data_IF_989682745953
#
_entry.id   IF_989682745953
#
_cell.length_a   1.000
_cell.length_b   1.000
_cell.length_c   1.000
_cell.angle_alpha   90.00
_cell.angle_beta   90.00
_cell.angle_gamma   90.00
#
_symmetry.space_group_name_H-M   'P 1'
#
loop_
_entity.id
_entity.type
_entity.pdbx_description
1 polymer ?
#
# COMPACT_ATOMS: atom_id res chain seq x y z
N UNK A 1 52.70 9.88 1.77
CA UNK A 1 51.30 9.74 2.25
C UNK A 1 51.79 8.89 3.78
N UNK A 2 51.36 9.69 4.72
CA UNK A 2 51.61 8.84 5.95
C UNK A 2 50.73 7.63 6.20
N UNK A 3 51.36 7.11 6.59
CA UNK A 3 50.48 5.14 6.88
C UNK A 3 49.89 5.48 7.45
N UNK A 4 50.08 6.23 9.17
CA UNK A 4 48.98 6.62 9.87
C UNK A 4 47.45 7.37 9.68
N UNK A 5 48.12 8.17 9.03
CA UNK A 5 46.42 8.88 8.02
C UNK A 5 45.46 8.02 7.17
N UNK A 6 46.71 6.91 6.54
CA UNK A 6 45.28 5.98 5.27
C UNK A 6 44.66 4.82 6.76
N UNK A 7 45.51 4.71 7.83
CA UNK A 7 45.18 3.60 8.66
C UNK A 7 43.69 4.43 9.13
N UNK A 8 43.95 5.62 9.63
CA UNK A 8 42.97 6.32 10.48
C UNK A 8 41.04 6.47 9.42
N UNK A 9 41.46 6.88 8.37
CA UNK A 9 40.86 7.20 7.37
C UNK A 9 39.67 6.03 7.26
N UNK A 10 40.80 4.67 6.64
CA UNK A 10 39.95 3.28 6.92
C UNK A 10 38.99 2.91 7.85
N UNK A 11 39.51 2.96 8.82
CA UNK A 11 38.81 3.15 10.41
C UNK A 11 37.56 4.00 10.19
N UNK A 12 37.73 5.11 10.02
CA UNK A 12 36.65 5.90 10.17
C UNK A 12 35.68 5.88 8.89
N UNK A 13 35.73 4.97 7.97
CA UNK A 13 35.04 4.78 7.09
C UNK A 13 34.26 3.44 7.19
N UNK A 14 35.28 2.57 7.91
CA UNK A 14 34.30 0.98 8.33
C UNK A 14 33.03 1.95 9.24
N UNK A 15 33.22 2.41 10.27
CA UNK A 15 32.43 2.92 11.24
C UNK A 15 31.39 3.66 10.19
N UNK A 16 31.72 4.23 9.47
CA UNK A 16 30.49 4.88 8.67
C UNK A 16 29.80 4.04 8.15
N UNK A 17 30.36 3.27 7.04
CA UNK A 17 29.42 2.00 6.59
C UNK A 17 28.89 0.90 7.21
N UNK A 18 29.13 0.78 8.36
CA UNK A 18 28.62 -0.01 9.98
C UNK A 18 27.12 0.87 9.97
N UNK A 19 27.06 2.09 10.35
CA UNK A 19 26.35 3.21 10.68
C UNK A 19 24.91 3.50 9.18
N UNK A 20 25.65 3.37 8.66
CA UNK A 20 24.97 3.41 7.06
C UNK A 20 23.85 2.38 6.81
N UNK A 21 24.86 0.69 7.12
CA UNK A 21 23.96 -0.61 6.73
C UNK A 21 22.64 -0.61 8.16
N UNK A 22 23.31 -0.11 9.52
CA UNK A 22 22.23 -0.18 10.62
C UNK A 22 20.82 1.17 10.43
N UNK A 23 21.57 2.10 9.66
CA UNK A 23 20.43 3.12 9.23
C UNK A 23 19.23 2.35 8.28
N UNK A 24 19.83 2.01 7.59
CA UNK A 24 18.95 1.59 5.95
C UNK A 24 18.33 -0.11 6.81
N UNK A 25 18.80 -0.74 7.67
CA UNK A 25 18.06 -2.16 8.19
C UNK A 25 17.21 -1.53 8.91
N UNK A 26 16.87 -0.37 9.54
CA UNK A 26 16.05 0.43 10.41
C UNK A 26 15.18 0.62 9.97
N UNK A 27 15.13 1.71 8.62
CA UNK A 27 14.28 1.86 7.21
C UNK A 27 13.29 1.05 6.73
N UNK A 28 14.01 0.02 6.55
CA UNK A 28 13.29 -1.28 6.02
C UNK A 28 12.72 -1.99 6.89
N UNK A 29 12.97 -1.98 8.02
CA UNK A 29 12.02 -2.50 9.18
C UNK A 29 10.94 -1.44 9.57
N UNK A 30 11.25 -0.15 9.62
CA UNK A 30 10.03 0.69 9.70
C UNK A 30 9.12 0.22 8.57
N UNK A 31 9.60 0.82 7.71
CA UNK A 31 8.89 0.58 5.90
C UNK A 31 8.20 -0.78 5.80
N UNK A 32 8.49 -1.59 6.51
CA UNK A 32 7.59 -3.11 6.91
C UNK A 32 6.68 -3.08 7.49
N UNK A 33 6.96 -2.32 8.81
CA UNK A 33 6.13 -2.44 10.19
C UNK A 33 5.13 -1.30 9.28
N UNK A 34 5.19 -0.26 8.78
CA UNK A 34 4.21 0.32 8.46
C UNK A 34 3.82 -0.04 7.04
N UNK A 35 3.98 -0.69 6.44
CA UNK A 35 3.41 -1.58 5.40
C UNK A 35 2.53 -2.45 6.11
N UNK A 36 2.94 -3.41 7.31
CA UNK A 36 1.76 -4.58 7.57
C UNK A 36 0.64 -3.82 8.60
N UNK A 37 0.62 -2.58 8.77
CA UNK A 37 0.04 -1.96 9.83
C UNK A 37 -1.26 -1.11 8.88
N UNK A 38 -0.45 -0.50 7.72
CA UNK A 38 -1.26 0.28 6.70
C UNK A 38 -2.68 -1.09 5.70
N UNK A 39 -1.84 -1.83 5.43
CA UNK A 39 -2.12 -2.99 4.59
C UNK A 39 -3.74 -3.97 5.57
N UNK A 40 -3.36 -4.06 6.93
CA UNK A 40 -4.34 -4.00 8.24
C UNK A 40 -5.64 -3.31 7.98
N UNK A 41 -5.04 -1.95 7.90
CA UNK A 41 -6.20 -0.98 8.47
C UNK A 41 -6.94 -0.89 6.89
N UNK A 42 -6.41 -1.37 5.41
CA UNK A 42 -7.11 -1.03 4.21
C UNK A 42 -8.13 -2.36 3.85
N UNK A 43 -7.45 -3.39 4.67
CA UNK A 43 -8.20 -4.67 4.69
C UNK A 43 -9.29 -4.59 5.81
N UNK A 44 -9.48 -4.09 6.66
CA UNK A 44 -9.99 -3.83 7.63
C UNK A 44 -11.48 -2.77 7.23
N UNK A 45 -10.72 -1.94 6.51
CA UNK A 45 -11.94 -0.97 5.62
C UNK A 45 -12.66 -1.18 4.72
N UNK A 46 -11.90 -2.50 3.75
CA UNK A 46 -12.52 -3.11 2.53
C UNK A 46 -13.43 -4.33 2.78
N UNK A 47 -12.98 -4.99 3.93
CA UNK A 47 -14.16 -5.77 4.84
C UNK A 47 -15.45 -5.68 5.44
N UNK A 48 -15.15 -3.76 5.90
CA UNK A 48 -16.65 -3.13 6.79
C UNK A 48 -17.37 -2.83 5.37
N UNK A 49 -16.53 -2.08 4.10
CA UNK A 49 -17.65 -2.32 3.12
C UNK A 49 -18.03 -3.11 2.61
N UNK A 50 -17.58 -4.06 2.62
CA UNK A 50 -18.56 -5.72 2.35
C UNK A 50 -19.65 -6.04 2.58
N UNK A 51 -18.86 -6.01 4.39
CA UNK A 51 -20.37 -5.96 5.46
C UNK A 51 -21.27 -5.36 4.68
N UNK A 52 -21.33 -3.85 4.59
CA UNK A 52 -22.38 -3.27 4.25
C UNK A 52 -23.02 -3.74 2.66
N UNK A 53 -22.43 -3.81 2.00
CA UNK A 53 -22.69 -4.52 0.79
C UNK A 53 -23.74 -5.61 1.09
N UNK A 54 -23.20 -6.33 1.94
CA UNK A 54 -23.83 -7.51 1.90
C UNK A 54 -25.43 -7.14 2.82
N UNK A 55 -25.33 -6.43 3.96
CA UNK A 55 -26.60 -6.03 4.16
C UNK A 55 -27.41 -5.60 4.21
N UNK A 56 -26.55 -4.03 3.03
CA UNK A 56 -27.62 -3.61 1.73
C UNK A 56 -28.29 -4.94 1.12
N UNK A 57 -27.44 -5.77 0.44
CA UNK A 57 -27.98 -6.64 -0.56
C UNK A 57 -28.99 -7.74 -0.11
N UNK A 58 -29.11 -8.44 1.17
CA UNK A 58 -29.74 -8.82 2.31
C UNK A 58 -31.07 -7.72 2.75
N UNK A 59 -31.01 -6.78 2.48
CA UNK A 59 -32.28 -5.78 3.32
C UNK A 59 -33.18 -5.78 1.24
N UNK A 60 -32.40 -5.63 0.58
CA UNK A 60 -32.79 -5.68 -0.91
C UNK A 60 -34.02 -6.97 -1.27
N UNK A 61 -33.54 -7.87 -0.76
CA UNK A 61 -33.57 -9.23 -1.02
C UNK A 61 -35.31 -9.29 -0.60
N UNK A 62 -35.05 -8.82 1.09
CA UNK A 62 -36.03 -8.70 1.99
C UNK A 62 -37.44 -7.77 1.20
N UNK A 63 -37.20 -6.53 0.90
CA UNK A 63 -38.11 -5.86 0.76
C UNK A 63 -38.47 -6.27 -0.75
N UNK A 64 -38.21 -7.25 -1.80
CA UNK A 64 -38.45 -7.81 -2.93
C UNK A 64 -39.51 -8.76 -2.59
N UNK A 65 -39.27 -9.73 -1.60
CA UNK A 65 -39.72 -10.55 -1.24
C UNK A 65 -40.82 -10.89 -0.16
N UNK A 66 -40.95 -9.94 0.89
CA UNK A 66 -42.58 -10.14 1.41
C UNK A 66 -43.02 -8.75 1.37
N UNK A 67 -44.37 -8.30 1.59
CA UNK A 67 -45.21 -7.48 1.89
C UNK A 67 -45.34 -7.28 3.50
N UNK A 68 -45.43 -7.97 4.50
CA UNK A 68 -45.44 -7.86 5.47
C UNK A 68 -44.23 -7.10 6.38
N UNK A 69 -44.05 -6.68 7.34
CA UNK A 69 -43.34 -5.62 7.68
C UNK A 69 -42.53 -6.75 8.80
N UNK A 70 -42.79 -7.76 9.65
CA UNK A 70 -42.56 -8.44 10.59
C UNK A 70 -41.87 -9.09 10.21
N UNK A 71 -42.13 -10.09 8.69
CA UNK A 71 -41.66 -11.39 8.41
C UNK A 71 -40.20 -10.22 7.52
N UNK A 72 -40.46 -9.09 7.52
CA UNK A 72 -38.81 -8.54 6.73
C UNK A 72 -37.94 -8.90 7.97
N UNK A 73 -38.17 -8.45 8.88
CA UNK A 73 -36.67 -8.69 10.32
C UNK A 73 -36.63 -9.85 10.15
N UNK A 74 -36.96 -10.80 10.24
CA UNK A 74 -36.75 -12.33 10.32
C UNK A 74 -35.91 -12.89 9.34
N UNK A 75 -36.06 -12.33 7.96
CA UNK A 75 -35.82 -12.92 6.87
C UNK A 75 -34.96 -12.03 6.75
N UNK A 76 -34.80 -10.57 7.45
CA UNK A 76 -33.29 -9.71 6.96
C UNK A 76 -32.43 -10.48 7.88
N UNK A 77 -32.28 -10.55 8.73
CA UNK A 77 -31.01 -11.32 9.99
C UNK A 77 -30.64 -12.98 9.11
N UNK A 78 -31.91 -14.00 8.60
CA UNK A 78 -31.76 -15.46 7.84
C UNK A 78 -30.89 -14.60 6.60
N UNK A 79 -30.94 -13.65 5.69
CA UNK A 79 -30.36 -13.17 4.70
C UNK A 79 -28.73 -12.73 5.24
N UNK A 80 -29.03 -11.93 5.97
CA UNK A 80 -27.46 -11.39 6.20
C UNK A 80 -26.60 -12.41 6.54
N UNK A 81 -27.00 -13.53 7.59
CA UNK A 81 -26.12 -14.95 8.01
C UNK A 81 -26.28 -15.12 7.18
N UNK A 82 -26.42 -15.32 5.85
CA UNK A 82 -26.35 -16.24 4.57
C UNK A 82 -25.36 -16.18 3.68
N UNK A 83 -25.45 -14.34 3.56
CA UNK A 83 -24.64 -13.19 2.36
C UNK A 83 -23.33 -13.55 3.47
N UNK A 84 -22.90 -13.42 4.74
CA UNK A 84 -22.25 -13.39 5.08
C UNK A 84 -20.64 -14.45 5.03
N UNK A 85 -22.21 -15.76 4.14
CA UNK A 85 -21.06 -17.02 4.04
C UNK A 85 -20.65 -16.91 2.61
N UNK A 86 -21.19 -15.60 2.00
CA UNK A 86 -21.47 -15.62 0.43
C UNK A 86 -19.40 -15.14 0.40
N UNK A 87 -18.99 -15.15 -0.64
CA UNK A 87 -17.62 -14.70 -1.24
C UNK A 87 -18.02 -13.42 -1.39
N UNK A 88 -16.78 -12.74 -1.70
CA UNK A 88 -16.73 -10.83 -1.56
C UNK A 88 -17.20 -10.84 -3.34
N UNK A 89 -16.84 -11.73 -4.45
CA UNK A 89 -16.75 -11.70 -5.68
C UNK A 89 -18.40 -11.27 -5.61
N UNK A 90 -19.20 -13.02 -5.67
CA UNK A 90 -20.12 -12.55 -5.28
C UNK A 90 -21.44 -11.62 -4.71
N UNK A 91 -20.83 -11.02 -3.83
CA UNK A 91 -21.54 -9.79 -3.60
C UNK A 91 -21.33 -8.74 -3.89
N UNK A 92 -20.21 -8.04 -4.89
CA UNK A 92 -19.96 -7.41 -6.28
C UNK A 92 -20.78 -7.51 -7.67
N UNK A 93 -20.64 -8.84 -7.57
CA UNK A 93 -21.39 -9.03 -8.86
C UNK A 93 -22.74 -8.89 -8.33
N UNK A 94 -23.85 -8.88 -7.29
CA UNK A 94 -24.43 -8.60 -7.13
C UNK A 94 -25.21 -7.57 -7.14
N UNK A 95 -24.32 -6.38 -6.70
CA UNK A 95 -24.41 -5.29 -6.75
C UNK A 95 -24.24 -5.05 -7.75
N UNK A 96 -23.08 -4.61 -9.10
CA UNK A 96 -23.13 -4.57 -10.29
C UNK A 96 -24.55 -4.42 -10.87
N UNK A 97 -24.89 -6.09 -10.60
CA UNK A 97 -26.43 -6.13 -11.36
C UNK A 97 -27.63 -5.60 -11.07
N UNK A 98 -27.30 -5.02 -9.51
CA UNK A 98 -28.88 -3.96 -9.33
C UNK A 98 -28.16 -2.65 -9.86
N UNK A 99 -27.04 -2.42 -9.75
CA UNK A 99 -26.56 -0.42 -10.35
C UNK A 99 -26.73 -1.08 -12.04
N UNK A 100 -27.01 -1.81 -12.49
CA UNK A 100 -27.15 -1.86 -14.02
C UNK A 100 -28.84 -2.28 -14.89
N UNK A 101 -29.82 -2.52 -13.20
CA UNK A 101 -31.05 -3.08 -13.95
C UNK A 101 -31.70 -1.87 -14.38
N UNK A 102 -32.77 -2.06 -15.08
CA UNK A 102 -33.54 -0.70 -15.82
C UNK A 102 -34.16 -0.04 -14.86
N UNK A 103 -34.10 1.15 -14.66
CA UNK A 103 -34.94 1.91 -13.77
C UNK A 103 -36.41 1.80 -13.58
N UNK A 104 -36.64 0.88 -12.68
CA UNK A 104 -37.97 0.83 -11.87
C UNK A 104 -37.93 1.38 -10.93
N UNK A 105 -38.86 2.31 -10.60
CA UNK A 105 -39.20 3.31 -9.22
C UNK A 105 -39.45 2.48 -8.09
N UNK A 106 -38.04 2.18 -7.83
CA UNK A 106 -38.82 1.43 -6.44
C UNK A 106 -38.63 2.87 -5.57
N UNK A 107 -39.79 2.77 -5.06
CA UNK A 107 -40.02 4.10 -4.10
C UNK A 107 -39.12 4.68 -3.17
N UNK A 108 -38.55 5.07 -2.79
CA UNK A 108 -38.08 5.16 -1.11
C UNK A 108 -36.54 4.50 -0.73
N UNK A 109 -35.14 5.77 -0.46
CA UNK A 109 -33.90 5.44 -0.63
C UNK A 109 -33.17 5.52 -2.22
N UNK A 110 -32.22 6.19 -2.58
CA UNK A 110 -31.74 5.63 -3.88
C UNK A 110 -30.82 4.77 -3.54
N UNK A 111 -30.93 3.24 -3.37
CA UNK A 111 -30.30 2.25 -3.02
C UNK A 111 -28.95 2.19 -3.97
N UNK A 112 -29.67 2.29 -5.69
CA UNK A 112 -28.85 2.18 -6.66
C UNK A 112 -27.56 3.19 -6.67
N UNK A 113 -27.59 4.38 -6.03
CA UNK A 113 -26.67 5.56 -5.52
C UNK A 113 -26.08 4.51 -4.15
N UNK A 114 -26.32 4.05 -3.23
CA UNK A 114 -25.77 3.63 -2.23
C UNK A 114 -24.80 2.53 -2.86
N UNK A 115 -25.06 1.69 -3.61
CA UNK A 115 -24.41 0.49 -4.08
C UNK A 115 -23.50 0.89 -5.03
N UNK A 116 -23.80 1.90 -6.07
CA UNK A 116 -22.99 2.36 -6.63
C UNK A 116 -21.36 3.57 -5.62
N UNK A 117 -22.13 3.86 -4.73
CA UNK A 117 -21.16 4.39 -4.19
C UNK A 117 -19.98 3.14 -3.03
N UNK A 118 -20.84 2.48 -2.29
CA UNK A 118 -19.68 1.38 -2.28
C UNK A 118 -18.91 0.49 -3.19
N UNK A 119 -19.72 0.67 -4.25
CA UNK A 119 -19.01 -0.38 -5.52
C UNK A 119 -17.49 0.41 -5.58
N UNK A 120 -17.55 1.70 -6.18
CA UNK A 120 -16.92 2.98 -6.33
C UNK A 120 -15.50 2.93 -4.88
N UNK A 121 -16.29 3.30 -3.72
CA UNK A 121 -15.17 2.73 -2.43
C UNK A 121 -14.48 1.46 -2.79
N UNK A 122 -14.87 0.87 -2.89
CA UNK A 122 -13.80 -0.74 -2.70
C UNK A 122 -13.09 -1.01 -3.98
N UNK A 123 -13.26 -0.13 -4.52
CA UNK A 123 -12.67 0.16 -6.36
C UNK A 123 -11.43 1.15 -5.65
N UNK A 124 -11.79 2.13 -5.31
CA UNK A 124 -10.95 3.42 -4.95
C UNK A 124 -9.49 2.69 -4.03
N UNK A 125 -10.34 1.67 -3.05
CA UNK A 125 -9.89 1.43 -1.65
C UNK A 125 -8.67 0.25 -2.06
N UNK A 126 -9.26 -0.91 -3.34
CA UNK A 126 -7.98 -1.85 -4.13
C UNK A 126 -7.29 -0.66 -5.18
N UNK A 127 -7.48 0.18 -5.99
CA UNK A 127 -6.33 0.69 -6.20
C UNK A 127 -5.32 1.37 -5.24
N UNK A 128 -5.62 2.06 -4.24
CA UNK A 128 -4.37 2.79 -2.91
C UNK A 128 -3.53 1.15 -2.64
N UNK A 129 -4.18 0.16 -2.69
CA UNK A 129 -3.45 -0.95 -2.36
C UNK A 129 -2.50 -1.37 -3.17
N UNK A 130 -2.82 -1.28 -4.46
CA UNK A 130 -2.17 -1.69 -5.82
C UNK A 130 -1.43 -1.01 -5.62
N UNK A 131 -1.10 0.16 -5.59
CA UNK A 131 -0.62 1.98 -5.77
C UNK A 131 0.26 1.45 -4.84
N UNK A 132 0.01 1.50 -2.93
CA UNK A 132 0.95 0.95 -2.06
C UNK A 132 1.78 0.29 -2.16
N UNK A 133 1.40 -1.02 -2.63
CA UNK A 133 2.13 -2.23 -3.08
C UNK A 133 3.24 -1.96 -3.49
N UNK A 134 3.12 -1.31 -5.28
CA UNK A 134 4.16 -0.33 -5.68
C UNK A 134 5.24 0.31 -5.09
N UNK A 135 4.94 1.37 -4.49
CA UNK A 135 5.69 1.79 -3.23
C UNK A 135 6.48 1.11 -2.43
N UNK A 136 5.85 0.25 -2.01
CA UNK A 136 6.86 -0.02 -1.00
C UNK A 136 8.03 -1.34 -1.54
N UNK A 137 7.53 -2.05 -2.76
CA UNK A 137 8.30 -2.94 -3.44
C UNK A 137 9.71 -1.59 -3.49
N UNK A 138 9.59 -0.57 -4.30
CA UNK A 138 10.61 -0.14 -4.13
C UNK A 138 11.46 0.60 -2.79
N UNK A 139 10.84 1.25 -1.95
CA UNK A 139 11.66 1.58 -0.86
C UNK A 139 12.23 0.26 -0.01
N UNK A 140 11.78 -0.97 -0.30
CA UNK A 140 12.76 -2.14 0.26
C UNK A 140 13.67 -2.47 -0.50
N UNK A 141 13.81 -2.45 -1.67
CA UNK A 141 14.17 -3.11 -3.12
C UNK A 141 15.27 -2.05 -3.12
N UNK A 142 15.59 -0.57 -3.44
CA UNK A 142 16.45 0.26 -3.35
C UNK A 142 17.55 0.07 -2.17
N UNK A 143 17.29 0.40 -0.62
CA UNK A 143 17.60 -0.07 0.33
C UNK A 143 18.69 -1.38 0.17
N UNK A 144 18.49 -2.15 -0.12
CA UNK A 144 18.27 -3.28 0.23
C UNK A 144 19.58 -3.83 -1.02
N UNK A 145 19.67 -3.15 -2.47
CA UNK A 145 20.84 -3.62 -3.15
C UNK A 145 21.56 -2.36 -2.99
N UNK A 146 21.42 -1.40 -2.33
CA UNK A 146 22.43 -0.30 -1.77
C UNK A 146 23.30 -0.91 -0.67
N UNK A 147 22.76 -1.83 0.42
CA UNK A 147 23.38 -2.23 1.17
C UNK A 147 24.12 -3.86 0.64
N UNK A 148 23.76 -4.40 -0.45
CA UNK A 148 24.68 -5.41 -1.11
C UNK A 148 25.70 -4.35 -1.61
N UNK A 149 25.63 -3.78 -2.22
CA UNK A 149 26.41 -2.63 -3.34
C UNK A 149 27.84 -2.53 -2.31
N UNK A 150 26.95 -2.14 -0.97
CA UNK A 150 28.49 -1.47 0.05
C UNK A 150 28.70 -2.61 0.67
N UNK A 151 28.28 -3.58 0.92
CA UNK A 151 29.09 -5.12 1.66
C UNK A 151 29.87 -5.51 0.76
N UNK A 152 29.68 -5.57 -0.62
CA UNK A 152 30.72 -6.06 -1.86
C UNK A 152 31.90 -5.03 -1.97
N UNK A 153 31.80 -3.20 -1.92
CA UNK A 153 32.24 -2.62 -1.60
C UNK A 153 33.59 -3.17 -0.81
N UNK A 154 32.68 -3.22 0.59
CA UNK A 154 33.59 -3.44 1.90
C UNK A 154 34.32 -4.47 1.47
N UNK A 155 34.36 -5.95 0.90
CA UNK A 155 34.61 -7.08 1.02
C UNK A 155 35.84 -6.89 -0.37
N UNK A 156 35.67 -6.14 -1.16
CA UNK A 156 36.75 -5.98 -2.21
C UNK A 156 37.60 -5.14 -2.12
N UNK A 157 37.55 -4.04 -1.17
CA UNK A 157 37.52 -2.80 -0.50
C UNK A 157 39.58 -3.48 -0.12
N UNK A 158 39.84 -4.34 0.24
CA UNK A 158 40.93 -4.86 0.55
C UNK A 158 41.94 -5.23 -0.63
N UNK A 159 41.62 -5.64 -1.78
CA UNK A 159 41.86 -6.26 -3.18
C UNK A 159 42.18 -5.74 -3.90
N UNK A 160 41.11 -4.15 -3.88
CA UNK A 160 41.61 -3.09 -4.88
C UNK A 160 42.59 -2.16 -4.40
N UNK A 161 44.05 -2.36 -4.99
CA UNK A 161 44.84 -1.80 -4.68
C UNK A 161 45.13 -0.33 -4.18
N UNK A 162 46.22 0.32 -3.50
CA UNK A 162 45.98 1.82 -2.97
C UNK A 162 46.22 2.47 -3.98
N UNK A 163 44.93 3.10 -4.44
CA UNK A 163 44.99 4.24 -5.28
C UNK A 163 43.85 5.02 -5.43
N UNK A 164 43.63 5.92 -6.43
CA UNK A 164 42.43 6.57 -6.96
C UNK A 164 41.55 5.82 -6.73
N UNK A 165 41.35 4.73 -7.52
CA UNK A 165 40.25 3.67 -7.43
C UNK A 165 39.69 3.45 -6.18
N UNK A 166 40.42 3.28 -5.07
CA UNK A 166 39.51 3.33 -3.38
C UNK A 166 38.76 4.28 -3.37
N UNK A 167 39.21 5.73 -3.54
CA UNK A 167 38.34 6.47 -3.31
C UNK A 167 37.05 6.98 -4.30
N UNK A 168 37.26 6.80 -5.59
CA UNK A 168 36.28 6.44 -6.31
C UNK A 168 35.11 5.58 -5.91
N UNK A 169 35.58 4.72 -5.39
CA UNK A 169 34.32 3.57 -5.04
C UNK A 169 33.75 4.21 -3.57
N UNK A 170 34.91 4.35 -2.60
CA UNK A 170 33.77 5.00 -1.58
C UNK A 170 33.09 6.42 -1.55
N UNK A 171 33.13 7.30 -2.88
CA UNK A 171 32.44 8.29 -2.93
C UNK A 171 31.33 7.89 -3.93
N UNK A 172 31.30 7.16 -4.73
CA UNK A 172 29.91 6.13 -5.58
C UNK A 172 28.83 5.79 -4.20
N UNK A 173 29.91 4.79 -3.60
CA UNK A 173 29.20 4.17 -2.46
C UNK A 173 28.88 5.11 -1.54
N UNK A 174 29.13 6.30 -0.88
CA UNK A 174 28.43 7.56 -0.21
C UNK A 174 27.05 7.81 -0.68
N UNK A 175 27.51 8.66 -2.59
CA UNK A 175 26.62 9.00 -2.75
C UNK A 175 25.07 8.30 -3.37
N UNK A 176 25.89 6.68 -3.49
CA UNK A 176 24.45 5.82 -3.80
C UNK A 176 23.62 5.47 -2.46
N UNK A 177 24.32 5.46 -1.34
CA UNK A 177 23.79 5.68 0.08
C UNK A 177 22.76 6.80 0.37
N UNK A 178 23.50 8.11 0.04
CA UNK A 178 23.09 8.94 0.44
C UNK A 178 21.52 9.25 -0.21
N UNK A 179 21.44 9.02 -2.02
CA UNK A 179 20.47 8.76 -2.30
C UNK A 179 19.48 7.59 -2.24
N UNK A 180 19.88 6.57 -1.48
CA UNK A 180 18.89 5.68 -0.97
C UNK A 180 18.10 5.79 -0.09
N UNK A 181 19.21 6.57 0.64
CA UNK A 181 18.29 7.20 2.27
C UNK A 181 17.36 8.03 2.09
N UNK A 182 17.58 9.26 1.11
CA UNK A 182 16.73 10.10 0.91
C UNK A 182 15.62 9.55 0.23
N UNK A 183 15.82 8.85 -1.22
CA UNK A 183 14.60 8.11 -1.17
C UNK A 183 13.47 7.14 -0.47
N UNK A 184 14.14 6.42 0.38
CA UNK A 184 13.02 5.38 1.34
C UNK A 184 13.01 6.32 2.10
N UNK A 185 13.74 7.79 2.87
CA UNK A 185 12.73 9.03 3.46
C UNK A 185 11.68 9.71 3.03
N UNK A 186 11.39 9.75 1.48
CA UNK A 186 11.14 10.66 0.92
C UNK A 186 9.86 9.11 0.45
N UNK A 187 9.84 8.44 0.70
CA UNK A 187 8.41 7.51 0.57
C UNK A 187 8.23 7.20 1.99
N UNK A 188 9.01 7.10 2.79
CA UNK A 188 8.43 7.09 4.39
C UNK A 188 7.21 8.03 4.64
N UNK A 189 7.65 9.50 4.77
CA UNK A 189 7.32 10.39 4.66
C UNK A 189 5.57 10.68 4.07
N UNK A 190 5.87 9.67 2.39
CA UNK A 190 4.87 10.04 1.26
C UNK A 190 3.56 8.89 2.10
N UNK A 191 3.94 7.80 2.93
CA UNK A 191 3.40 6.80 3.52
C UNK A 191 2.66 7.12 4.83
N UNK A 192 3.31 8.00 5.88
CA UNK A 192 2.66 8.86 6.57
C UNK A 192 2.04 10.20 6.36
N UNK A 193 1.92 10.71 5.25
CA UNK A 193 1.20 11.62 4.81
C UNK A 193 0.02 10.92 4.56
N UNK A 194 -1.09 11.72 5.14
CA UNK A 194 -2.69 10.91 4.61
C UNK A 194 -2.72 10.97 3.14
N UNK A 195 -3.60 9.52 2.66
CA UNK A 195 -3.83 9.59 1.20
C UNK A 195 -4.26 10.65 0.55
N UNK A 196 -3.53 11.48 0.04
CA UNK A 196 -4.64 12.75 -1.36
C UNK A 196 -5.05 11.75 -1.67
N UNK A 197 -6.10 11.86 -2.04
CA UNK A 197 -7.57 11.47 -2.73
C UNK A 197 -7.07 11.60 -4.17
N UNK A 198 -7.07 10.34 -4.21
CA UNK A 198 -6.91 10.21 -6.04
C UNK A 198 -7.16 11.11 -7.13
N UNK A 199 -5.88 12.53 -6.99
CA UNK A 199 -6.54 13.74 -7.87
C UNK A 199 -7.40 13.19 -9.03
N UNK A 200 -8.91 13.61 -10.06
CA UNK A 200 -9.09 13.57 -10.88
C UNK A 200 -8.50 13.98 -11.79
N UNK A 201 -7.29 13.10 -12.66
CA UNK A 201 -6.68 13.64 -13.62
C UNK A 201 -7.49 13.37 -14.23
N UNK A 202 -7.42 14.68 -14.98
CA UNK A 202 -7.86 15.08 -16.75
C UNK A 202 -8.41 14.43 -17.25
N UNK A 203 -9.75 13.74 -17.10
CA UNK A 203 -10.92 13.78 -18.70
C UNK A 203 -11.52 14.68 -18.51
N UNK A 204 -11.20 14.97 -19.20
CA UNK A 204 -12.50 16.85 -19.67
C UNK A 204 -11.10 18.13 -20.12
N UNK A 205 -10.60 17.97 -20.84
CA UNK A 205 -10.37 18.92 -21.53
C UNK A 205 -9.45 19.14 -23.05
N UNK A 206 -10.63 18.22 -23.95
CA UNK A 206 -10.52 18.43 -25.50
C UNK A 206 -11.35 17.90 -25.95
N UNK A 207 -12.32 19.97 -25.74
CA UNK A 207 -13.17 20.21 -26.40
C UNK A 207 -13.10 20.63 -27.30
#
# INVERSE_FOLDING_TARGET
MDTSVASNLFTAYNYLSSAIAQAFAALIALTAMFYIYRRQMLKNQIKELYDRGRSLSALLKTMLNSQDIEKREKMANTFIAAENLEPEANVIDYMRQIVNLPEEPVKGRDWREQMRLLLDDINKFKEIDKHFQKIIKSAIIVPAITMLVGIVALLAGPKIGSGLWLYAIMVAESALAAFALGWTVAVVIRMLAEPKEPKESEKGRGA
#
